data_IF_399221013826
#
_entry.id   IF_399221013826
#
_cell.length_a   1.000
_cell.length_b   1.000
_cell.length_c   1.000
_cell.angle_alpha   90.00
_cell.angle_beta   90.00
_cell.angle_gamma   90.00
#
_symmetry.space_group_name_H-M   'P 1'
#
loop_
_entity.id
_entity.type
_entity.pdbx_description
1 polymer ?
#
# COMPACT_ATOMS: atom_id res chain seq x y z
N UNK A 1 15.33 10.57 -10.98
CA UNK A 1 14.47 10.75 -12.33
C UNK A 1 12.92 10.89 -11.64
N UNK A 2 12.47 10.19 -10.58
CA UNK A 2 10.89 10.28 -10.09
C UNK A 2 11.29 10.81 -8.68
N UNK A 3 10.55 12.23 -8.85
CA UNK A 3 10.45 12.43 -7.24
C UNK A 3 9.38 12.04 -6.46
N UNK A 4 8.45 11.21 -6.95
CA UNK A 4 7.64 11.28 -5.44
C UNK A 4 8.06 9.15 -5.81
N UNK A 5 8.45 8.30 -5.21
CA UNK A 5 8.85 7.08 -4.67
C UNK A 5 7.94 6.92 -4.59
N UNK A 6 6.44 5.54 -4.63
CA UNK A 6 5.07 5.46 -4.27
C UNK A 6 5.60 3.58 -3.69
N UNK A 7 6.31 3.39 -2.93
CA UNK A 7 6.72 2.20 -2.24
C UNK A 7 6.11 1.37 -1.40
N UNK A 8 5.27 0.37 -2.14
CA UNK A 8 4.33 -0.75 -1.35
C UNK A 8 5.14 -1.39 -0.94
N UNK A 9 5.32 -2.20 0.66
CA UNK A 9 5.69 -3.22 1.13
C UNK A 9 4.75 -3.74 2.13
N UNK A 10 4.61 -4.90 2.74
CA UNK A 10 3.73 -5.65 3.08
C UNK A 10 4.53 -6.95 2.99
N UNK A 11 3.76 -7.92 3.89
CA UNK A 11 4.08 -9.40 4.11
C UNK A 11 2.51 -9.97 2.66
N UNK A 12 1.75 -9.46 2.42
CA UNK A 12 0.41 -9.84 1.71
C UNK A 12 0.18 -8.66 1.01
N UNK A 13 -0.46 -8.93 -0.22
CA UNK A 13 -1.05 -7.63 -0.89
C UNK A 13 -0.31 -6.92 -1.94
N UNK A 14 0.99 -6.78 -1.70
CA UNK A 14 1.80 -5.85 -2.33
C UNK A 14 1.94 -5.54 -3.97
N UNK A 15 1.25 -6.99 -4.41
CA UNK A 15 1.35 -6.94 -6.03
C UNK A 15 0.05 -6.11 -6.64
N UNK A 16 -1.33 -6.42 -5.79
CA UNK A 16 -2.22 -6.01 -5.83
C UNK A 16 -2.29 -4.24 -5.89
N UNK A 17 -1.84 -4.15 -4.79
CA UNK A 17 -2.13 -2.49 -4.54
C UNK A 17 -0.95 -1.47 -5.38
N UNK A 18 0.07 -2.43 -5.53
CA UNK A 18 1.45 -1.66 -6.39
C UNK A 18 0.84 -1.53 -8.00
N UNK A 19 -0.52 -2.52 -8.54
CA UNK A 19 -1.35 -2.57 -9.45
C UNK A 19 -2.44 -1.86 -9.61
N UNK A 20 -3.34 -1.69 -8.56
CA UNK A 20 -4.19 -0.56 -7.87
C UNK A 20 -3.90 0.79 -8.32
N UNK A 21 -2.80 1.03 -7.63
CA UNK A 21 -2.13 2.80 -7.77
C UNK A 21 -1.63 2.50 -8.65
N UNK A 22 -1.02 1.65 -9.12
CA UNK A 22 -0.18 2.28 -10.55
C UNK A 22 -1.60 2.19 -11.89
N UNK A 23 -2.53 1.51 -11.78
CA UNK A 23 -3.82 1.58 -12.40
C UNK A 23 -4.73 3.21 -12.38
N UNK A 24 -5.07 3.73 -11.11
CA UNK A 24 -5.23 5.04 -10.90
C UNK A 24 -4.85 5.74 -11.31
N UNK A 25 -3.58 6.31 -11.16
CA UNK A 25 -2.00 7.21 -12.13
C UNK A 25 -2.15 7.11 -13.42
N UNK A 26 -2.54 5.82 -13.82
CA UNK A 26 -2.36 6.00 -15.33
C UNK A 26 -3.77 6.40 -15.40
N UNK A 27 -5.32 6.28 -15.02
CA UNK A 27 -6.49 6.41 -15.66
C UNK A 27 -6.47 7.85 -15.02
N UNK A 28 -5.78 8.49 -14.22
CA UNK A 28 -5.82 9.79 -13.99
C UNK A 28 -4.57 10.72 -15.23
N UNK A 29 -4.46 10.05 -16.34
CA UNK A 29 -3.15 10.61 -17.00
C UNK A 29 -2.06 10.71 -16.24
N UNK A 30 -1.53 10.66 -15.33
CA UNK A 30 -0.34 11.34 -14.62
C UNK A 30 1.29 10.05 -15.16
N UNK A 31 0.69 9.16 -16.55
CA UNK A 31 1.71 8.36 -17.04
C UNK A 31 2.93 8.19 -15.53
N UNK A 32 2.73 7.29 -14.94
CA UNK A 32 3.73 6.74 -13.61
C UNK A 32 4.60 6.04 -14.27
N UNK A 33 5.91 5.57 -13.75
CA UNK A 33 6.67 4.53 -14.20
C UNK A 33 6.18 3.45 -12.87
N UNK A 34 6.46 2.39 -13.70
CA UNK A 34 5.57 1.07 -12.20
C UNK A 34 7.15 -0.01 -12.08
N UNK A 35 6.78 -0.87 -10.99
CA UNK A 35 7.79 -2.39 -11.27
C UNK A 35 7.19 -3.04 -10.24
N UNK A 36 6.16 -3.32 -10.54
CA UNK A 36 5.02 -4.83 -10.22
C UNK A 36 6.06 -6.09 -10.22
N UNK A 37 5.54 -7.03 -9.04
CA UNK A 37 6.10 -8.62 -9.01
C UNK A 37 5.23 -8.89 -9.93
N UNK A 38 4.18 -8.87 -10.82
CA UNK A 38 2.82 -9.64 -11.39
C UNK A 38 2.73 -8.67 -12.61
N UNK A 39 2.57 -9.75 -13.23
CA UNK A 39 1.74 -9.05 -14.61
C UNK A 39 0.56 -8.00 -14.78
N UNK A 40 0.53 -6.81 -15.10
CA UNK A 40 -0.64 -5.91 -15.39
C UNK A 40 -0.82 -5.58 -16.60
N UNK A 41 -2.30 -6.13 -16.88
CA UNK A 41 -2.58 -6.01 -18.48
C UNK A 41 -2.35 -4.61 -18.79
N UNK A 42 -3.18 -3.77 -18.08
CA UNK A 42 -3.28 -2.31 -18.46
C UNK A 42 -1.71 -1.31 -18.90
N UNK A 43 -0.66 -2.10 -18.79
CA UNK A 43 0.47 -1.75 -18.66
C UNK A 43 1.86 -2.19 -20.04
N UNK A 44 1.20 -3.71 -19.80
CA UNK A 44 1.60 -5.06 -21.04
C UNK A 44 2.68 -5.30 -20.44
N UNK A 45 2.93 -5.56 -19.33
CA UNK A 45 4.00 -6.07 -18.68
C UNK A 45 4.04 -6.04 -17.27
N UNK A 46 5.45 -6.28 -16.52
CA UNK A 46 5.87 -6.29 -14.71
C UNK A 46 6.22 -5.06 -14.58
N UNK A 47 6.43 -3.97 -15.61
CA UNK A 47 6.73 -2.16 -15.60
C UNK A 47 7.05 -1.74 -17.14
N UNK A 48 7.02 -0.64 -16.20
CA UNK A 48 6.90 0.51 -17.80
C UNK A 48 7.97 1.76 -17.83
N UNK A 49 8.65 2.42 -18.16
CA UNK A 49 9.25 4.06 -17.51
C UNK A 49 7.75 4.37 -18.01
N UNK A 50 7.57 5.80 -17.47
CA UNK A 50 6.63 6.95 -17.24
C UNK A 50 7.38 8.05 -17.57
N UNK A 51 6.13 9.33 -17.78
CA UNK A 51 6.80 10.65 -18.32
C UNK A 51 6.90 11.50 -17.01
N UNK A 52 5.52 10.93 -16.15
CA UNK A 52 5.41 11.76 -15.04
C UNK A 52 6.21 11.94 -13.80
N UNK A 53 5.81 12.61 -12.88
CA UNK A 53 6.58 12.59 -11.59
C UNK A 53 6.53 11.05 -10.47
N UNK A 54 5.74 10.29 -10.86
CA UNK A 54 5.90 9.55 -10.20
C UNK A 54 6.04 7.73 -10.62
N UNK A 55 7.13 6.81 -9.34
CA UNK A 55 7.10 5.88 -9.63
C UNK A 55 6.43 4.65 -8.11
N UNK A 56 5.99 3.87 -8.80
CA UNK A 56 5.03 2.67 -8.05
C UNK A 56 6.12 1.95 -8.35
N UNK A 57 6.29 1.06 -7.28
CA UNK A 57 7.18 0.13 -6.91
C UNK A 57 6.65 -0.89 -5.64
N UNK A 58 6.80 -2.20 -6.18
CA UNK A 58 6.83 -2.75 -5.09
C UNK A 58 8.06 -3.12 -4.19
N UNK A 59 7.76 -3.25 -3.02
CA UNK A 59 9.12 -3.18 -2.47
C UNK A 59 9.32 -4.45 -1.33
N UNK A 60 10.00 -5.12 -1.81
CA UNK A 60 10.19 -6.75 -1.06
C UNK A 60 10.84 -6.21 0.27
N UNK A 61 10.63 -7.38 1.22
CA UNK A 61 11.28 -6.87 2.67
C UNK A 61 12.26 -8.32 2.70
N UNK A 62 12.03 -9.18 1.84
CA UNK A 62 13.36 -10.64 1.90
C UNK A 62 14.55 -9.60 1.10
N UNK A 63 15.09 -10.50 2.42
CA UNK A 63 17.36 -9.87 2.17
C UNK A 63 16.89 -8.47 2.59
N UNK A 64 15.98 -7.93 3.09
CA UNK A 64 16.32 -6.42 3.29
C UNK A 64 16.23 -5.14 2.06
N UNK A 65 15.91 -6.00 1.07
CA UNK A 65 15.94 -5.60 -0.74
C UNK A 65 15.33 -3.95 -0.67
N UNK A 66 13.68 -4.14 0.21
CA UNK A 66 13.72 -2.70 0.49
C UNK A 66 14.09 -1.47 1.10
N UNK A 67 14.96 -2.08 1.71
CA UNK A 67 15.60 -0.71 2.14
C UNK A 67 16.56 0.26 1.56
N UNK A 68 16.97 -0.44 0.35
CA UNK A 68 17.69 0.21 -0.75
C UNK A 68 16.48 1.34 -1.61
N UNK A 69 15.63 1.30 -1.16
CA UNK A 69 14.58 2.20 -2.03
C UNK A 69 14.41 3.46 -0.94
N UNK A 70 14.49 4.47 -1.52
CA UNK A 70 14.30 6.52 -0.62
C UNK A 70 12.42 6.91 -1.17
N UNK A 71 11.99 5.82 0.08
CA UNK A 71 10.51 6.05 -0.82
C UNK A 71 9.88 7.98 -0.45
N UNK A 72 9.16 8.44 -1.08
CA UNK A 72 8.47 9.69 -0.79
C UNK A 72 7.27 9.43 -0.30
N UNK A 73 6.81 8.38 -0.40
CA UNK A 73 5.79 7.37 0.52
C UNK A 73 5.63 5.78 0.77
N UNK A 74 5.93 5.43 1.68
CA UNK A 74 6.17 4.29 2.12
C UNK A 74 5.11 3.71 2.77
N UNK A 75 4.05 2.58 1.91
CA UNK A 75 2.71 1.97 2.08
C UNK A 75 3.04 0.85 3.19
N UNK A 76 2.76 0.34 4.14
CA UNK A 76 2.99 -0.93 4.86
C UNK A 76 1.50 -1.34 5.33
N UNK A 77 1.02 -2.71 4.31
CA UNK A 77 0.12 -2.99 3.56
C UNK A 77 -0.58 -4.12 5.14
N UNK A 78 0.82 -5.03 6.09
CA UNK A 78 0.64 -5.63 7.04
C UNK A 78 1.96 -6.66 7.10
N UNK A 79 2.38 -7.03 8.67
CA UNK A 79 3.57 -7.36 8.65
C UNK A 79 3.43 -8.95 9.29
N UNK A 80 3.56 -10.24 8.86
CA UNK A 80 2.88 -11.25 9.38
C UNK A 80 4.02 -12.54 9.46
N UNK A 81 3.81 -13.26 9.70
CA UNK A 81 5.24 -14.10 10.11
C UNK A 81 5.26 -15.08 8.82
N UNK A 82 6.02 -14.06 7.55
CA UNK A 82 6.86 -14.56 6.48
C UNK A 82 8.22 -14.52 6.29
N UNK A 83 9.37 -15.10 5.81
CA UNK A 83 10.31 -15.01 5.88
C UNK A 83 11.52 -15.29 6.84
N UNK A 84 10.88 -15.54 7.71
CA UNK A 84 11.38 -16.13 9.19
C UNK A 84 12.65 -16.82 9.00
N UNK A 85 13.07 -17.88 8.12
CA UNK A 85 14.41 -18.39 7.57
C UNK A 85 15.40 -17.25 7.30
N UNK A 86 15.29 -16.24 7.13
CA UNK A 86 15.85 -14.86 7.29
C UNK A 86 16.09 -14.32 8.22
N UNK A 87 14.88 -14.07 8.39
CA UNK A 87 14.56 -12.76 10.34
C UNK A 87 14.92 -13.55 11.08
N UNK A 88 14.81 -14.88 11.20
CA UNK A 88 14.17 -15.19 12.48
C UNK A 88 13.60 -15.00 13.60
N UNK A 89 13.32 -14.20 13.46
CA UNK A 89 12.62 -13.69 14.64
C UNK A 89 11.50 -12.24 14.11
N UNK A 90 10.08 -12.01 14.87
CA UNK A 90 8.95 -11.13 14.30
C UNK A 90 9.50 -10.15 14.84
N UNK A 91 10.42 -9.48 15.65
CA UNK A 91 11.13 -8.58 16.61
C UNK A 91 11.94 -8.40 15.11
N UNK A 92 13.01 -8.74 14.61
CA UNK A 92 14.20 -8.36 13.63
C UNK A 92 13.28 -7.65 11.74
N UNK A 93 12.30 -8.85 11.40
CA UNK A 93 11.09 -8.61 11.08
C UNK A 93 10.73 -7.15 11.24
N UNK A 94 9.90 -6.67 12.10
CA UNK A 94 9.59 -5.56 12.29
C UNK A 94 10.60 -4.31 12.72
N UNK A 95 11.82 -4.66 12.92
CA UNK A 95 12.69 -3.79 12.94
C UNK A 95 12.92 -3.47 11.40
N UNK A 96 13.11 -4.32 10.37
CA UNK A 96 13.27 -3.96 9.02
C UNK A 96 11.82 -3.00 8.58
N UNK A 97 10.76 -3.22 8.63
CA UNK A 97 9.90 -2.39 8.50
C UNK A 97 9.88 -0.98 9.23
N UNK A 98 10.49 -0.93 10.46
CA UNK A 98 10.99 0.45 11.23
C UNK A 98 11.87 1.21 10.28
N UNK A 99 12.97 0.69 9.82
CA UNK A 99 13.73 0.82 9.37
C UNK A 99 13.50 1.17 7.61
N UNK A 100 12.51 1.24 6.92
CA UNK A 100 12.01 1.73 5.93
C UNK A 100 11.09 2.32 6.50
N UNK A 101 10.43 2.58 7.56
CA UNK A 101 9.12 3.49 7.60
C UNK A 101 10.28 4.30 7.90
N UNK A 102 11.36 5.29 8.86
CA UNK A 102 12.19 5.99 8.89
C UNK A 102 13.01 6.27 7.03
N UNK A 103 13.16 5.56 6.10
CA UNK A 103 13.36 5.73 5.00
C UNK A 103 12.72 6.83 4.13
N UNK A 104 11.33 6.72 4.41
CA UNK A 104 9.89 7.35 4.07
C UNK A 104 9.69 8.26 4.15
N UNK A 105 9.38 9.57 3.65
CA UNK A 105 8.97 11.27 4.21
C UNK A 105 7.66 10.70 4.92
N UNK A 106 7.20 9.97 4.31
CA UNK A 106 5.51 9.84 5.02
C UNK A 106 5.30 8.58 4.98
N UNK A 107 4.28 7.70 5.49
CA UNK A 107 4.06 6.11 5.94
C UNK A 107 2.74 6.41 5.41
N UNK A 108 2.00 5.41 4.77
CA UNK A 108 0.57 5.19 4.57
C UNK A 108 0.35 3.24 5.34
N UNK A 109 -0.42 3.14 6.03
CA UNK A 109 -0.02 1.88 7.41
C UNK A 109 -1.40 1.68 7.43
N UNK A 110 -1.51 0.58 7.72
CA UNK A 110 -3.17 -0.37 8.05
C UNK A 110 -3.02 -0.33 9.76
N UNK A 111 -4.21 0.61 10.26
CA UNK A 111 -4.68 0.31 11.24
C UNK A 111 -4.74 -0.61 12.13
N UNK A 112 -5.66 -1.80 11.16
CA UNK A 112 -5.95 -3.01 11.72
C UNK A 112 -4.88 -3.87 11.67
N UNK A 113 -3.99 -3.55 11.46
CA UNK A 113 -2.85 -4.64 11.69
C UNK A 113 -2.12 -4.47 12.74
N UNK A 114 -2.29 -5.28 13.93
CA UNK A 114 -0.99 -4.66 15.26
C UNK A 114 0.10 -4.73 14.94
N UNK A 115 0.67 -5.23 14.13
CA UNK A 115 1.93 -5.08 13.87
C UNK A 115 2.62 -4.28 13.23
N UNK A 116 2.22 -4.07 11.86
CA UNK A 116 2.16 -2.32 11.59
C UNK A 116 2.26 -1.07 12.39
N UNK A 117 0.69 -1.40 13.41
CA UNK A 117 0.42 0.19 14.19
C UNK A 117 2.04 -0.33 15.24
N UNK A 118 2.51 -1.27 15.69
CA UNK A 118 3.64 -1.04 16.45
C UNK A 118 4.81 -0.65 16.18
N UNK A 119 4.81 -0.53 14.87
CA UNK A 119 6.18 -0.19 13.67
C UNK A 119 6.15 1.45 13.60
N UNK A 120 4.86 1.55 13.62
CA UNK A 120 4.26 3.21 13.45
C UNK A 120 4.63 4.03 14.48
N UNK A 121 4.17 3.33 15.53
CA UNK A 121 3.96 4.19 17.00
C UNK A 121 5.93 4.64 17.31
N UNK A 122 6.50 3.98 16.99
CA UNK A 122 7.68 4.21 17.28
C UNK A 122 8.72 4.92 15.98
N UNK A 123 8.10 5.30 15.33
CA UNK A 123 8.92 6.24 14.29
C UNK A 123 8.50 8.08 14.64
N UNK A 124 9.11 9.09 13.83
CA UNK A 124 8.76 10.47 14.13
C UNK A 124 8.78 10.36 12.81
N UNK A 125 7.66 10.30 11.58
CA UNK A 125 7.34 10.86 10.29
C UNK A 125 5.66 10.78 10.56
N UNK A 126 5.39 11.68 9.65
CA UNK A 126 3.89 12.03 8.95
C UNK A 126 3.67 10.33 8.90
N UNK A 127 2.15 10.22 9.31
CA UNK A 127 1.65 9.26 8.81
C UNK A 127 0.02 9.08 8.46
N UNK A 128 -0.35 8.35 7.82
CA UNK A 128 -1.67 8.13 7.44
C UNK A 128 -2.25 6.60 7.36
N UNK A 129 -3.33 6.86 8.30
CA UNK A 129 -3.94 5.33 8.47
C UNK A 129 -5.08 4.96 7.38
N UNK A 130 -4.96 3.56 7.31
CA UNK A 130 -6.21 2.96 6.39
C UNK A 130 -6.63 2.32 7.39
N UNK A 131 -7.92 1.55 6.80
CA UNK A 131 -8.58 0.38 7.88
C UNK A 131 -9.86 0.14 7.80
N UNK A 132 -10.65 -0.52 8.66
CA UNK A 132 -12.56 -0.67 8.70
C UNK A 132 -12.01 0.11 10.17
N UNK A 133 -11.41 -0.11 11.02
CA UNK A 133 -11.42 0.80 12.45
C UNK A 133 -11.78 1.93 12.40
N UNK A 134 -12.41 2.33 13.30
CA UNK A 134 -13.60 3.82 13.50
C UNK A 134 -12.23 5.07 13.40
N UNK A 135 -11.01 4.69 14.24
CA UNK A 135 -10.21 5.33 14.29
C UNK A 135 -9.12 5.63 12.88
N UNK A 136 -9.28 4.51 11.87
CA UNK A 136 -8.76 4.91 10.44
C UNK A 136 -9.06 6.37 9.84
N UNK A 137 -8.12 7.14 9.13
CA UNK A 137 -8.10 8.43 8.43
C UNK A 137 -8.92 7.84 7.24
N UNK A 138 -8.55 6.91 6.66
CA UNK A 138 -9.05 6.44 5.71
C UNK A 138 -10.08 5.22 5.52
N UNK A 139 -11.55 5.32 6.17
CA UNK A 139 -11.92 3.97 6.48
C UNK A 139 -13.08 3.50 5.27
N UNK A 140 -13.20 1.88 5.72
CA UNK A 140 -14.44 1.28 4.43
C UNK A 140 -15.10 1.45 5.62
N UNK A 141 -16.05 1.43 4.94
CA UNK A 141 -17.88 1.15 5.18
C UNK A 141 -19.11 1.01 4.36
N UNK A 142 -20.48 0.41 5.16
CA UNK A 142 -21.33 -0.06 4.15
C UNK A 142 -20.57 -0.85 2.64
N UNK A 143 -19.63 -2.13 3.80
CA UNK A 143 -18.97 -2.57 3.13
C UNK A 143 -20.24 -3.80 2.77
N UNK A 144 -20.34 -4.23 1.36
CA UNK A 144 -21.04 -5.10 1.01
C UNK A 144 -20.55 -6.37 0.02
N UNK A 145 -21.01 -7.49 0.05
CA UNK A 145 -20.98 -8.55 -0.82
C UNK A 145 -21.47 -8.29 -2.02
N UNK A 146 -21.67 -8.07 -3.50
CA UNK A 146 -22.05 -7.88 -4.76
C UNK A 146 -22.22 -9.23 -4.97
N UNK A 147 -21.67 -10.13 -5.37
CA UNK A 147 -21.61 -11.23 -5.84
C UNK A 147 -20.56 -11.77 -4.68
N UNK A 148 -20.22 -13.25 -5.12
CA UNK A 148 -19.59 -14.24 -4.18
C UNK A 148 -18.09 -13.85 -4.46
N UNK A 149 -17.88 -13.28 -3.41
CA UNK A 149 -16.07 -13.52 -2.91
C UNK A 149 -15.72 -11.61 -3.83
N UNK A 150 -16.60 -10.93 -3.93
CA UNK A 150 -16.89 -9.21 -3.95
C UNK A 150 -17.47 -8.49 -3.72
N UNK A 151 -16.93 -7.57 -3.57
CA UNK A 151 -17.18 -6.42 -2.63
C UNK A 151 -17.24 -4.74 -3.39
N UNK A 152 -18.74 -4.41 -2.51
CA UNK A 152 -18.05 -3.19 -2.88
C UNK A 152 -18.62 -2.03 -1.55
N UNK A 153 -18.25 -0.74 -1.21
CA UNK A 153 -17.67 -0.09 -0.09
C UNK A 153 -17.89 1.57 -0.31
N UNK A 154 -18.11 2.22 0.50
CA UNK A 154 -18.09 3.84 0.94
C UNK A 154 -16.46 3.61 1.17
N UNK A 155 -15.25 4.56 1.00
CA UNK A 155 -14.43 5.06 1.39
C UNK A 155 -14.77 6.36 2.40
N UNK A 156 -14.81 6.60 3.90
CA UNK A 156 -14.26 7.69 4.38
C UNK A 156 -12.86 8.40 4.04
N UNK A 157 -13.04 9.49 4.47
CA UNK A 157 -11.69 10.05 4.63
C UNK A 157 -11.77 10.99 6.00
N UNK A 158 -11.21 10.94 7.22
CA UNK A 158 -11.92 11.91 8.42
C UNK A 158 -13.22 12.09 8.55
N UNK A 159 -13.64 10.55 8.31
CA UNK A 159 -15.41 10.67 8.49
C UNK A 159 -16.17 11.28 7.40
N UNK A 160 -15.65 11.96 6.42
CA UNK A 160 -16.41 12.48 5.09
C UNK A 160 -16.23 11.54 4.42
N UNK A 161 -17.41 11.49 3.24
CA UNK A 161 -17.13 10.55 2.13
C UNK A 161 -16.36 11.02 0.91
N UNK A 162 -15.36 10.10 0.94
CA UNK A 162 -14.06 10.27 -0.03
C UNK A 162 -14.46 9.53 -1.34
N UNK A 163 -14.79 8.20 -1.78
CA UNK A 163 -15.04 7.40 -2.34
C UNK A 163 -15.87 6.67 -2.50
N UNK A 164 -16.57 5.93 -3.43
CA UNK A 164 -17.58 4.73 -3.81
C UNK A 164 -16.40 4.01 -4.73
N UNK A 165 -16.06 2.53 -3.80
CA UNK A 165 -15.50 1.61 -4.40
C UNK A 165 -16.17 0.45 -4.94
N UNK A 166 -16.54 0.14 -6.10
CA UNK A 166 -16.54 -1.17 -6.30
C UNK A 166 -15.84 -2.31 -6.76
N UNK A 167 -14.80 -3.59 -6.57
CA UNK A 167 -14.16 -4.43 -6.83
C UNK A 167 -14.32 -5.52 -7.85
N UNK A 168 -13.45 -5.55 -8.78
CA UNK A 168 -13.15 -6.06 -9.67
C UNK A 168 -11.86 -7.10 -9.33
N UNK A 169 -11.85 -7.47 -8.61
CA UNK A 169 -10.70 -8.39 -8.15
C UNK A 169 -11.52 -9.46 -6.88
N UNK A 170 -11.70 -10.24 -6.56
CA UNK A 170 -12.01 -10.91 -5.72
C UNK A 170 -11.35 -11.28 -4.23
N UNK A 171 -11.98 -11.01 -2.82
CA UNK A 171 -11.22 -11.45 -1.90
C UNK A 171 -11.69 -10.17 -0.50
N UNK A 172 -11.79 -10.60 0.25
CA UNK A 172 -12.26 -9.77 1.58
C UNK A 172 -11.02 -8.74 1.67
N UNK A 173 -9.15 -9.08 1.67
CA UNK A 173 -8.20 -8.58 1.85
C UNK A 173 -8.43 -7.34 0.67
N UNK A 174 -8.72 -7.69 -0.05
CA UNK A 174 -8.95 -6.51 -1.52
C UNK A 174 -9.44 -5.07 -0.76
N UNK A 175 -9.92 -4.61 0.10
CA UNK A 175 -10.86 -3.69 0.76
C UNK A 175 -9.80 -2.69 1.26
N UNK A 176 -8.81 -3.73 1.87
CA UNK A 176 -7.24 -3.12 2.42
C UNK A 176 -6.85 -2.57 1.31
N UNK A 177 -6.22 -3.26 0.40
CA UNK A 177 -5.56 -2.99 -0.56
C UNK A 177 -5.84 -1.89 -1.32
N UNK A 178 -7.32 -1.71 -1.85
CA UNK A 178 -8.13 -0.45 -2.06
C UNK A 178 -7.84 0.61 -1.15
N UNK A 179 -8.13 0.58 -0.01
CA UNK A 179 -8.26 1.44 1.01
C UNK A 179 -6.36 2.32 0.80
N UNK A 180 -5.49 1.18 0.93
CA UNK A 180 -4.11 1.94 1.22
C UNK A 180 -4.18 2.48 -0.52
N UNK A 181 -4.57 2.19 -1.58
CA UNK A 181 -4.82 2.75 -2.78
C UNK A 181 -5.09 4.09 -2.61
N UNK A 182 -6.53 4.09 -2.37
CA UNK A 182 -6.97 5.43 -1.56
C UNK A 182 -6.07 6.56 -1.10
N UNK A 183 -5.51 6.21 -0.12
CA UNK A 183 -4.65 6.59 0.99
C UNK A 183 -3.74 7.64 -0.01
N UNK A 184 -2.59 6.65 -0.84
CA UNK A 184 -1.48 7.23 -1.64
C UNK A 184 -2.37 7.75 -2.62
N UNK A 185 -3.33 7.93 -3.26
CA UNK A 185 -3.87 8.85 -4.28
C UNK A 185 -4.32 9.46 -3.79
N UNK A 186 -4.61 9.88 -2.57
CA UNK A 186 -5.08 11.51 -2.51
C UNK A 186 -3.83 12.36 -2.45
N UNK A 187 -2.68 11.82 -2.23
CA UNK A 187 -1.95 12.48 -2.31
C UNK A 187 -0.61 12.93 -3.37
N UNK A 188 -0.79 12.35 -4.14
CA UNK A 188 -0.09 11.99 -5.64
C UNK A 188 -0.78 13.04 -6.86
#
# INVERSE_FOLDING_TARGET
RYPNALCVAGTHGKTTTTGMITTMLELAGKDPAAVIGGKLPLIGGYGKAGHGNDVVIEACEYSETFLHLTPFMGVILNIDNDHLEYYGTMGRLKMAFQKFALLSRTVVFNMDDRNTVDVVNSIDRPVFSFGINEEARFRAVNIQEYRPGFYEFDVLELGEQFAHIKLGVPGYHNIYNALAMCAVCRFV
#
